data_IF_554707913843
#
_entry.id   IF_554707913843
#
_cell.length_a   1.000
_cell.length_b   1.000
_cell.length_c   1.000
_cell.angle_alpha   90.00
_cell.angle_beta   90.00
_cell.angle_gamma   90.00
#
_symmetry.space_group_name_H-M   'P 1'
#
loop_
_entity.id
_entity.type
_entity.pdbx_description
1 polymer ?
#
# COMPACT_ATOMS: atom_id res chain seq x y z
N UNK A 1 -12.69 -18.77 2.60
CA UNK A 1 -12.02 -17.69 3.34
C UNK A 1 -11.90 -18.58 4.75
N UNK A 2 -10.38 -18.26 5.32
CA UNK A 2 -9.98 -18.46 6.55
C UNK A 2 -10.47 -18.40 8.12
N UNK A 3 -10.93 -17.14 8.10
CA UNK A 3 -11.59 -16.43 9.03
C UNK A 3 -9.98 -16.12 9.99
N UNK A 4 -9.65 -15.71 9.37
CA UNK A 4 -8.27 -15.19 10.34
C UNK A 4 -8.57 -13.45 10.69
N UNK A 5 -8.13 -13.23 12.08
CA UNK A 5 -8.52 -12.03 11.92
C UNK A 5 -6.95 -11.51 12.21
N UNK A 6 -5.68 -11.64 11.61
CA UNK A 6 -4.56 -11.25 11.74
C UNK A 6 -4.28 -11.66 10.27
N UNK A 7 -3.41 -10.72 9.74
CA UNK A 7 -2.53 -10.10 8.59
C UNK A 7 -1.37 -9.92 9.16
N UNK A 8 0.07 -11.08 8.86
CA UNK A 8 1.11 -10.80 8.69
C UNK A 8 2.18 -11.15 7.21
N UNK A 9 2.13 -10.02 6.53
CA UNK A 9 2.92 -10.07 5.40
C UNK A 9 4.04 -8.62 5.23
N UNK A 10 4.87 -10.18 5.11
CA UNK A 10 6.57 -9.32 4.07
C UNK A 10 5.76 -8.86 2.96
N UNK A 11 5.57 -8.20 2.75
CA UNK A 11 5.86 -7.51 0.75
C UNK A 11 6.75 -8.07 0.17
N UNK A 12 5.93 -8.84 -0.67
CA UNK A 12 6.60 -9.65 -1.87
C UNK A 12 5.69 -8.85 -3.19
N UNK A 13 6.70 -8.79 -4.64
CA UNK A 13 6.23 -8.18 -5.24
C UNK A 13 5.88 -6.60 -5.49
N UNK A 14 7.10 -5.94 -4.75
CA UNK A 14 7.65 -4.67 -4.54
C UNK A 14 7.34 -3.40 -5.69
N UNK A 15 7.60 -4.56 -7.10
CA UNK A 15 7.81 -3.90 -8.38
C UNK A 15 6.44 -3.32 -8.78
N UNK A 16 5.69 -3.63 -8.38
CA UNK A 16 4.29 -3.07 -9.35
C UNK A 16 3.83 -1.72 -9.58
N UNK A 17 4.64 -1.10 -8.84
CA UNK A 17 3.92 0.41 -9.17
C UNK A 17 5.06 0.75 -10.22
N UNK A 18 6.21 0.29 -10.50
CA UNK A 18 7.47 0.84 -11.00
C UNK A 18 7.75 1.41 -12.35
N UNK A 19 6.58 1.10 -13.37
CA UNK A 19 6.31 1.90 -14.28
C UNK A 19 5.67 2.57 -14.39
N UNK A 20 4.53 2.59 -13.59
CA UNK A 20 3.43 3.54 -13.37
C UNK A 20 3.68 4.92 -12.32
N UNK A 21 4.71 4.81 -11.63
CA UNK A 21 5.45 5.77 -10.68
C UNK A 21 5.67 6.97 -11.20
N UNK A 22 5.01 8.44 -11.32
CA UNK A 22 5.52 9.93 -12.33
C UNK A 22 5.11 10.52 -11.59
N UNK A 23 5.30 11.87 -10.83
CA UNK A 23 5.28 12.74 -10.71
C UNK A 23 5.78 13.71 -10.98
N UNK A 24 5.03 14.70 -11.48
CA UNK A 24 6.19 16.51 -11.99
C UNK A 24 7.00 16.87 -11.01
N UNK A 25 6.11 16.83 -9.58
CA UNK A 25 6.84 17.50 -8.34
C UNK A 25 8.31 16.50 -8.08
N UNK A 26 8.23 15.22 -8.25
CA UNK A 26 9.00 14.79 -7.57
C UNK A 26 10.09 14.54 -8.91
N UNK A 27 10.34 14.86 -10.19
CA UNK A 27 11.28 14.36 -11.32
C UNK A 27 12.21 14.38 -10.81
N UNK A 28 12.87 15.34 -10.05
CA UNK A 28 14.25 15.44 -9.79
C UNK A 28 14.85 13.69 -8.67
N UNK A 29 13.87 13.08 -7.87
CA UNK A 29 13.69 12.37 -7.43
C UNK A 29 13.78 11.17 -8.11
N UNK A 30 13.03 11.33 -9.11
CA UNK A 30 12.46 9.75 -10.09
C UNK A 30 13.29 9.96 -11.12
N UNK A 31 13.99 10.58 -11.39
CA UNK A 31 15.14 10.78 -12.50
C UNK A 31 16.41 9.06 -12.22
N UNK A 32 16.32 9.23 -10.74
CA UNK A 32 17.62 8.40 -10.78
C UNK A 32 16.94 7.10 -10.44
N UNK A 33 17.21 6.20 -11.07
CA UNK A 33 16.56 4.79 -11.19
C UNK A 33 15.96 4.19 -9.92
N UNK A 34 17.21 3.93 -8.92
CA UNK A 34 17.43 3.41 -7.60
C UNK A 34 16.31 4.01 -6.66
N UNK A 35 16.21 5.52 -6.97
CA UNK A 35 15.06 6.21 -6.26
C UNK A 35 13.87 5.78 -6.91
N UNK A 36 13.39 5.82 -8.15
CA UNK A 36 12.71 5.27 -8.69
C UNK A 36 11.50 4.01 -8.60
N UNK A 37 12.86 3.30 -7.98
CA UNK A 37 12.86 1.97 -7.80
C UNK A 37 12.13 2.23 -6.01
N UNK A 38 12.50 2.65 -4.88
CA UNK A 38 12.80 2.20 -3.59
C UNK A 38 11.01 3.56 -3.49
N UNK A 39 10.82 4.75 -4.29
CA UNK A 39 9.49 5.06 -4.29
C UNK A 39 8.56 4.20 -4.84
N UNK A 40 8.47 3.26 -5.77
CA UNK A 40 7.05 2.98 -6.31
C UNK A 40 7.12 1.14 -5.09
N UNK A 41 8.22 1.06 -4.69
CA UNK A 41 8.14 0.19 -3.43
C UNK A 41 7.21 0.51 -2.00
N UNK A 42 7.76 1.68 -1.53
CA UNK A 42 6.75 2.68 -0.88
C UNK A 42 5.40 2.89 -1.24
N UNK A 43 5.03 3.41 -1.89
CA UNK A 43 3.86 3.52 -2.72
C UNK A 43 3.33 2.14 -2.53
N UNK A 44 3.82 1.25 -2.86
CA UNK A 44 2.58 -0.26 -3.10
C UNK A 44 2.32 -0.89 -1.77
N UNK A 45 3.45 -0.36 -0.86
CA UNK A 45 2.90 -1.27 0.96
C UNK A 45 1.82 0.12 1.07
N UNK A 46 2.15 1.34 0.95
CA UNK A 46 1.63 2.06 1.42
C UNK A 46 -0.47 2.16 0.73
N UNK A 47 -0.42 1.63 -0.20
CA UNK A 47 -2.01 1.42 -1.14
C UNK A 47 -2.01 0.08 -0.26
N UNK A 48 -1.21 -1.13 -0.14
CA UNK A 48 -1.24 -2.22 0.53
C UNK A 48 -2.11 -1.92 2.12
N UNK A 49 -1.13 -1.25 2.56
CA UNK A 49 -1.98 -0.71 4.16
C UNK A 49 -3.10 0.05 4.00
N UNK A 50 -3.12 0.91 3.12
CA UNK A 50 -4.72 1.79 2.92
C UNK A 50 -5.65 0.97 2.48
N UNK A 51 -5.74 -0.25 1.73
CA UNK A 51 -6.47 -1.10 1.54
C UNK A 51 -7.53 -1.94 2.55
N UNK A 52 -6.53 -2.01 3.67
CA UNK A 52 -6.78 -3.30 4.93
C UNK A 52 -7.23 -2.28 5.37
N UNK A 53 -6.64 -0.60 5.72
CA UNK A 53 -7.71 0.02 6.86
C UNK A 53 -8.65 0.52 6.33
N UNK A 54 -9.26 0.30 5.18
CA UNK A 54 -10.91 0.53 4.21
C UNK A 54 -11.49 -0.84 4.83
N UNK A 55 -10.85 -1.71 4.59
CA UNK A 55 -11.31 -3.33 4.91
C UNK A 55 -11.63 -3.27 6.27
N UNK A 56 -11.74 -2.14 7.31
CA UNK A 56 -11.39 -2.39 8.67
C UNK A 56 -10.72 -3.28 9.69
N UNK A 57 -9.26 -3.44 9.17
CA UNK A 57 -8.17 -3.34 9.59
C UNK A 57 -7.36 -2.36 10.29
N UNK A 58 -6.98 -2.56 11.74
CA UNK A 58 -5.70 -1.64 12.43
C UNK A 58 -4.82 -2.02 11.81
N UNK A 59 -4.32 -1.35 11.08
CA UNK A 59 -2.74 -1.82 9.69
C UNK A 59 -1.52 -0.67 9.95
N UNK A 60 -0.41 -1.28 10.50
CA UNK A 60 0.38 -0.51 10.35
C UNK A 60 1.68 -1.75 10.06
N UNK A 61 2.89 -0.44 9.47
CA UNK A 61 3.92 -0.56 8.34
C UNK A 61 5.07 -0.64 9.60
N UNK A 62 6.01 -1.74 9.62
CA UNK A 62 6.96 -2.04 10.63
C UNK A 62 8.14 -2.40 10.20
N UNK A 63 9.73 -1.41 9.94
CA UNK A 63 10.85 -2.71 10.18
C UNK A 63 10.52 -4.30 11.37
N UNK A 64 10.75 -5.02 10.70
CA UNK A 64 11.01 -6.19 11.39
C UNK A 64 12.15 -7.19 11.55
N UNK A 65 13.42 -6.40 10.20
CA UNK A 65 14.36 -6.99 10.42
C UNK A 65 14.94 -5.48 10.11
N UNK A 66 16.50 -5.57 10.82
CA UNK A 66 17.69 -4.84 10.56
C UNK A 66 17.91 -4.76 9.42
N UNK A 67 17.75 -3.64 8.74
CA UNK A 67 18.36 -2.93 7.38
C UNK A 67 19.44 -3.64 6.82
N UNK A 68 20.41 -3.75 7.70
CA UNK A 68 21.77 -4.33 7.35
C UNK A 68 21.61 -5.48 6.75
N UNK A 69 20.85 -6.86 6.96
CA UNK A 69 20.67 -7.98 6.72
C UNK A 69 19.94 -8.11 5.01
N UNK A 70 19.00 -6.98 4.74
CA UNK A 70 18.60 -6.77 3.62
C UNK A 70 18.11 -5.78 3.58
N UNK A 71 17.45 -5.32 2.67
CA UNK A 71 16.65 -3.61 1.96
C UNK A 71 15.67 -4.00 2.37
N UNK A 72 14.86 -5.44 2.42
CA UNK A 72 13.33 -6.02 2.71
C UNK A 72 13.37 -6.27 3.98
N UNK A 73 12.78 -5.38 4.47
CA UNK A 73 12.94 -5.13 6.33
C UNK A 73 11.30 -4.59 6.29
N UNK A 74 10.68 -4.32 5.54
CA UNK A 74 9.20 -4.30 5.94
C UNK A 74 8.23 -5.44 6.24
N UNK A 75 7.41 -4.96 7.26
CA UNK A 75 6.34 -5.80 7.53
C UNK A 75 5.02 -5.25 7.18
N UNK A 76 3.96 -5.60 6.71
CA UNK A 76 2.74 -4.83 6.96
C UNK A 76 1.84 -5.63 7.61
N UNK A 77 1.57 -5.50 8.94
CA UNK A 77 0.41 -6.07 10.32
C UNK A 77 -1.09 -5.56 9.98
N UNK A 78 -1.56 -6.05 10.01
CA UNK A 78 -3.11 -5.86 10.11
C UNK A 78 -4.03 -6.89 10.91
N UNK A 79 -4.75 -6.32 11.91
CA UNK A 79 -5.66 -6.85 12.70
C UNK A 79 -7.18 -6.20 12.68
N UNK A 80 -8.09 -7.07 12.31
CA UNK A 80 -9.29 -6.99 12.58
C UNK A 80 -10.11 -6.27 13.51
N UNK A 81 -10.55 -5.41 13.20
CA UNK A 81 -11.19 -4.08 14.11
C UNK A 81 -12.57 -3.57 13.56
N UNK A 82 -13.15 -3.02 14.88
CA UNK A 82 -14.69 -2.32 14.39
C UNK A 82 -14.63 -1.37 13.40
N UNK A 83 -15.26 -1.35 12.35
CA UNK A 83 -15.19 -0.39 11.30
C UNK A 83 -15.01 1.11 11.93
N UNK A 84 -13.94 2.24 11.73
CA UNK A 84 -14.00 3.58 12.29
C UNK A 84 -12.90 4.28 11.14
N UNK A 85 -13.52 5.31 10.79
CA UNK A 85 -12.99 6.66 9.77
C UNK A 85 -12.95 5.83 8.47
N UNK A 86 -13.64 4.99 8.31
CA UNK A 86 -13.84 4.46 6.49
C UNK A 86 -13.96 5.30 5.78
N UNK A 87 -14.60 6.74 5.64
CA UNK A 87 -14.53 7.51 4.99
C UNK A 87 -12.93 8.20 5.01
N UNK A 88 -12.30 8.88 5.85
CA UNK A 88 -11.38 9.04 5.59
C UNK A 88 -10.27 8.21 5.36
N UNK A 89 -10.23 6.69 5.18
CA UNK A 89 -9.38 5.98 4.90
C UNK A 89 -9.59 5.67 2.91
N UNK A 90 -11.00 6.11 3.21
CA UNK A 90 -10.97 5.69 1.86
C UNK A 90 -10.26 7.45 0.53
N UNK A 91 -10.85 8.25 1.14
CA UNK A 91 -10.35 9.74 0.72
C UNK A 91 -8.28 9.91 1.09
N UNK A 92 -8.18 9.29 1.44
CA UNK A 92 -6.49 8.80 1.85
C UNK A 92 -6.07 8.16 0.94
N UNK A 93 -6.97 7.11 0.75
CA UNK A 93 -6.11 5.87 -0.70
C UNK A 93 -6.54 6.82 -1.97
N UNK A 94 -7.70 7.40 -2.22
CA UNK A 94 -7.88 7.52 -3.60
C UNK A 94 -7.04 8.96 -4.57
N UNK A 95 -6.78 9.57 -2.98
CA UNK A 95 -5.80 11.38 -2.61
C UNK A 95 -4.19 10.27 -3.25
N UNK A 96 -4.23 9.35 -2.52
CA UNK A 96 -2.48 8.98 -3.15
C UNK A 96 -2.52 8.04 -4.48
N UNK A 97 -3.81 7.51 -5.23
CA UNK A 97 -4.16 6.73 -6.01
C UNK A 97 -4.13 7.96 -7.24
N UNK A 98 -4.81 8.84 -7.11
CA UNK A 98 -5.21 9.44 -8.16
C UNK A 98 -3.76 10.57 -8.27
N UNK A 99 -3.21 11.26 -7.18
CA UNK A 99 -1.97 11.97 -7.31
C UNK A 99 -0.53 11.39 -7.98
N UNK A 100 -0.95 10.21 -7.77
CA UNK A 100 0.37 9.31 -8.16
C UNK A 100 0.32 8.79 -9.79
N UNK A 101 -1.20 8.77 -10.03
CA UNK A 101 -1.71 8.14 -11.14
C UNK A 101 -1.86 6.65 -11.45
N UNK A 102 -1.83 5.93 -10.45
CA UNK A 102 -1.25 4.70 -10.11
C UNK A 102 -2.76 4.16 -10.14
N UNK A 103 -2.50 2.73 -10.64
CA UNK A 103 -3.37 1.57 -10.30
C UNK A 103 -2.76 0.57 -10.08
N UNK A 104 -3.37 -0.03 -8.12
CA UNK A 104 -2.55 -1.45 -7.43
C UNK A 104 -3.57 -2.16 -7.66
N UNK A 105 -2.82 -3.35 -8.18
CA UNK A 105 -3.19 -4.69 -8.00
C UNK A 105 -4.11 -5.44 -7.37
N UNK A 106 -3.92 -4.84 -5.99
CA UNK A 106 -5.20 -5.50 -4.88
C UNK A 106 -6.09 -4.75 -5.14
N UNK A 107 -6.59 -3.75 -5.30
CA UNK A 107 -7.45 -3.02 -5.71
C UNK A 107 -8.57 -3.81 -6.91
N UNK A 108 -7.25 -4.26 -7.72
CA UNK A 108 -8.48 -5.07 -8.75
C UNK A 108 -8.94 -6.37 -8.21
N UNK A 109 -7.85 -7.24 -7.42
CA UNK A 109 -8.02 -8.23 -6.47
C UNK A 109 -9.02 -8.19 -5.99
N UNK A 110 -9.32 -7.11 -4.77
CA UNK A 110 -10.42 -6.94 -4.30
C UNK A 110 -11.54 -5.92 -4.60
N UNK A 111 -12.05 -6.01 -5.73
CA UNK A 111 -12.68 -5.12 -6.24
C UNK A 111 -14.48 -5.43 -5.61
N UNK A 112 -14.97 -6.52 -5.07
CA UNK A 112 -15.95 -7.32 -5.16
C UNK A 112 -15.97 -6.64 -3.32
N UNK A 113 -14.83 -6.59 -2.39
CA UNK A 113 -14.95 -6.12 -1.38
C UNK A 113 -15.19 -4.97 -1.18
N UNK A 114 -14.35 -3.83 -2.21
CA UNK A 114 -13.74 -2.45 -2.37
C UNK A 114 -14.96 -1.87 -2.95
N UNK A 115 -15.65 -2.30 -3.55
CA UNK A 115 -17.04 -1.59 -4.74
C UNK A 115 -17.92 -0.58 -3.45
N UNK A 116 -17.91 -1.28 -2.44
CA UNK A 116 -18.89 0.14 -1.40
C UNK A 116 -18.32 0.81 -1.18
N UNK A 117 -16.97 0.89 -1.38
CA UNK A 117 -15.55 2.19 -0.57
C UNK A 117 -15.28 3.05 -1.91
N UNK A 118 -15.28 2.94 -3.05
CA UNK A 118 -14.35 2.77 -4.42
C UNK A 118 -15.45 3.85 -5.14
N UNK A 119 -16.53 3.59 -5.12
CA UNK A 119 -17.13 4.53 -5.89
C UNK A 119 -16.80 5.54 -7.21
#
# INVERSE_FOLDING_TARGET
RWGSTTILAAPCCQHELRSQVALPAFSPVLQHGILKQRTAEILTDACRAQILRILAYRTDVVEFIDSKHTPKNLLIRAKKSAPSNTQKHVDEYLTLRNQWHIEPSLEKFLKEELSPFLT
#
